data_IF_922502510690
#
_entry.id   IF_922502510690
#
_cell.length_a   1.000
_cell.length_b   1.000
_cell.length_c   1.000
_cell.angle_alpha   90.00
_cell.angle_beta   90.00
_cell.angle_gamma   90.00
#
_symmetry.space_group_name_H-M   'P 1'
#
loop_
_entity.id
_entity.type
_entity.pdbx_description
1 polymer ?
#
# COMPACT_ATOMS: atom_id res chain seq x y z
N UNK A 1 -13.65 0.61 20.08
CA UNK A 1 -14.60 0.21 18.52
C UNK A 1 -15.19 -1.26 17.97
N UNK A 2 -14.19 -2.02 18.50
CA UNK A 2 -14.37 -3.02 18.25
C UNK A 2 -14.52 -3.92 16.57
N UNK A 3 -13.72 -3.14 15.75
CA UNK A 3 -13.45 -3.12 14.49
C UNK A 3 -11.94 -3.66 14.20
N UNK A 4 -11.30 -4.07 15.14
CA UNK A 4 -10.19 -4.37 14.94
C UNK A 4 -10.41 -6.50 15.42
N UNK A 5 -9.70 -7.15 14.27
CA UNK A 5 -9.50 -8.76 14.33
C UNK A 5 -7.93 -8.58 14.37
N UNK A 6 -7.78 -9.57 14.97
CA UNK A 6 -6.12 -10.15 14.89
C UNK A 6 -6.19 -11.54 14.83
N UNK A 7 -5.66 -11.68 13.57
CA UNK A 7 -5.61 -13.40 13.25
C UNK A 7 -3.76 -13.64 13.32
N UNK A 8 -3.80 -14.73 14.33
CA UNK A 8 -2.50 -15.38 15.29
C UNK A 8 -1.97 -15.76 14.50
N UNK A 9 -0.80 -16.64 14.45
CA UNK A 9 -0.41 -17.40 13.53
C UNK A 9 0.28 -17.43 12.04
N UNK A 10 -0.04 -16.21 11.36
CA UNK A 10 -0.10 -15.87 10.02
C UNK A 10 1.18 -16.33 9.38
N UNK A 11 2.03 -16.74 8.96
CA UNK A 11 3.20 -16.96 7.74
C UNK A 11 2.85 -18.31 6.64
N UNK A 12 3.71 -18.63 6.35
CA UNK A 12 4.17 -19.51 5.35
C UNK A 12 5.64 -20.68 5.50
N UNK A 13 4.76 -21.63 5.25
CA UNK A 13 5.20 -23.41 5.88
C UNK A 13 6.74 -23.09 5.07
N UNK A 14 7.85 -23.30 5.83
CA UNK A 14 9.35 -23.33 5.54
C UNK A 14 9.70 -22.08 5.38
N UNK A 15 9.17 -21.20 6.67
CA UNK A 15 9.95 -20.16 6.92
C UNK A 15 11.47 -19.37 6.21
N UNK A 16 11.92 -18.72 5.59
CA UNK A 16 13.11 -18.49 5.15
C UNK A 16 13.76 -17.95 5.79
N UNK A 17 12.93 -16.92 6.72
CA UNK A 17 14.02 -15.65 7.34
C UNK A 17 14.77 -14.98 6.24
N UNK A 18 15.09 -14.91 5.21
CA UNK A 18 15.55 -14.00 4.72
C UNK A 18 14.18 -13.11 4.27
N UNK A 19 15.05 -11.51 4.10
CA UNK A 19 14.12 -10.08 3.87
C UNK A 19 13.42 -10.92 2.09
N UNK A 20 14.76 -11.22 1.07
CA UNK A 20 14.78 -10.86 0.31
C UNK A 20 13.79 -12.26 -0.59
N UNK A 21 14.16 -13.47 -0.09
CA UNK A 21 12.69 -14.77 -0.12
C UNK A 21 11.83 -14.49 0.68
N UNK A 22 11.13 -14.11 1.83
CA UNK A 22 10.44 -14.17 2.11
C UNK A 22 9.49 -12.88 2.12
N UNK A 23 10.28 -11.64 1.60
CA UNK A 23 9.31 -10.66 1.10
C UNK A 23 8.74 -11.09 -0.65
N UNK A 24 9.73 -11.70 -1.46
CA UNK A 24 8.65 -12.59 -2.67
C UNK A 24 7.91 -13.15 -2.43
N UNK A 25 8.01 -14.20 -1.49
CA UNK A 25 6.47 -15.01 -1.30
C UNK A 25 5.38 -14.11 -0.61
N UNK A 26 5.47 -13.35 0.24
CA UNK A 26 4.22 -12.37 0.13
C UNK A 26 3.83 -11.94 -0.90
N UNK A 27 4.69 -11.33 -1.43
CA UNK A 27 4.38 -10.28 -2.99
C UNK A 27 3.85 -10.70 -3.88
N UNK A 28 4.35 -12.12 -4.23
CA UNK A 28 3.90 -13.14 -5.70
C UNK A 28 2.89 -13.86 -5.07
N UNK A 29 3.16 -13.69 -3.59
CA UNK A 29 2.05 -15.11 -3.26
C UNK A 29 2.28 -16.31 -3.70
N UNK A 30 3.56 -16.76 -3.85
CA UNK A 30 4.15 -18.11 -4.02
C UNK A 30 5.36 -18.29 -3.07
N UNK A 31 4.90 -19.49 -2.66
CA UNK A 31 5.48 -20.54 -1.69
C UNK A 31 7.07 -21.37 -2.51
N UNK A 32 7.07 -21.33 -3.77
CA UNK A 32 8.30 -21.76 -4.59
C UNK A 32 8.76 -20.48 -5.00
N UNK A 33 8.64 -19.27 -5.04
CA UNK A 33 9.49 -18.42 -5.80
C UNK A 33 9.71 -18.25 -7.48
N UNK A 34 8.49 -18.99 -8.29
CA UNK A 34 8.76 -18.95 -9.64
C UNK A 34 8.04 -17.76 -10.22
N UNK A 35 6.76 -17.20 -9.43
CA UNK A 35 6.20 -15.55 -10.21
C UNK A 35 7.16 -14.52 -9.75
N UNK A 36 7.24 -14.21 -11.39
CA UNK A 36 7.99 -12.51 -11.04
C UNK A 36 7.05 -11.49 -10.92
N UNK A 37 6.23 -11.30 -11.20
CA UNK A 37 4.59 -10.57 -10.94
C UNK A 37 3.98 -10.67 -9.49
N UNK A 38 3.54 -9.30 -9.28
CA UNK A 38 2.94 -9.40 -7.73
C UNK A 38 1.41 -10.03 -7.99
N UNK A 39 0.73 -10.06 -6.80
CA UNK A 39 -0.42 -10.74 -6.35
C UNK A 39 -1.62 -9.51 -6.65
N UNK A 40 -1.24 -8.52 -6.25
CA UNK A 40 -2.37 -7.08 -6.89
C UNK A 40 -2.34 -6.76 -8.27
N UNK A 41 -0.58 -6.92 -8.92
CA UNK A 41 -0.87 -6.37 -9.88
C UNK A 41 -1.31 -7.18 -10.77
N UNK A 42 -1.18 -8.79 -10.92
CA UNK A 42 -2.33 -9.62 -11.54
C UNK A 42 -3.74 -9.24 -10.96
N UNK A 43 -3.76 -8.91 -10.02
CA UNK A 43 -5.21 -8.46 -9.47
C UNK A 43 -5.91 -7.34 -10.52
N UNK A 44 -5.29 -6.28 -10.36
CA UNK A 44 -5.18 -5.25 -11.33
C UNK A 44 -5.68 -5.63 -13.25
N UNK A 45 -4.71 -6.52 -13.22
CA UNK A 45 -4.69 -6.79 -14.88
C UNK A 45 -6.15 -7.77 -15.19
N UNK A 46 -6.70 -8.06 -13.69
CA UNK A 46 -7.70 -8.95 -14.59
C UNK A 46 -9.06 -8.14 -14.22
N UNK A 47 -8.85 -7.15 -13.94
CA UNK A 47 -10.00 -5.80 -13.50
C UNK A 47 -9.99 -4.88 -15.11
N UNK A 48 -8.97 -4.96 -15.93
CA UNK A 48 -8.72 -4.64 -17.16
C UNK A 48 -9.77 -4.99 -18.11
N UNK A 49 -10.61 -3.62 -18.42
CA UNK A 49 -11.72 -4.28 -19.45
C UNK A 49 -13.72 -4.15 -18.90
N UNK A 50 -13.41 -4.33 -17.78
CA UNK A 50 -14.47 -4.23 -16.77
C UNK A 50 -14.71 -2.35 -16.05
N UNK A 51 -13.66 -1.86 -15.91
CA UNK A 51 -14.17 -0.42 -15.87
C UNK A 51 -12.59 0.34 -16.35
N UNK A 52 -13.26 1.85 -16.87
CA UNK A 52 -12.16 2.50 -17.29
C UNK A 52 -11.72 3.25 -16.36
N UNK A 53 -10.50 3.31 -15.52
CA UNK A 53 -10.37 3.83 -14.02
C UNK A 53 -8.95 3.19 -14.16
N UNK A 54 -8.14 4.17 -13.65
CA UNK A 54 -6.54 4.17 -13.82
C UNK A 54 -6.00 4.25 -11.97
N UNK A 55 -7.25 4.32 -11.54
CA UNK A 55 -6.62 4.19 -9.56
C UNK A 55 -7.85 2.76 -9.31
N UNK A 56 -7.37 1.49 -10.08
CA UNK A 56 -8.25 0.71 -9.45
C UNK A 56 -6.90 -0.10 -8.34
N UNK A 57 -5.75 0.41 -8.16
CA UNK A 57 -4.42 0.72 -7.13
C UNK A 57 -4.43 1.98 -7.11
N UNK A 58 -4.10 2.24 -5.92
CA UNK A 58 -3.06 3.37 -5.64
C UNK A 58 -2.21 3.52 -4.49
N UNK A 59 -1.14 3.49 -5.12
CA UNK A 59 -0.12 3.17 -3.77
C UNK A 59 0.86 4.87 -3.86
N UNK A 60 0.81 4.83 -2.06
CA UNK A 60 1.25 5.83 -1.37
C UNK A 60 2.89 5.57 -1.23
N UNK A 61 3.89 6.20 -1.96
CA UNK A 61 5.48 6.40 -1.52
C UNK A 61 6.16 6.64 -3.08
N UNK A 62 7.08 6.28 -2.70
CA UNK A 62 8.68 6.62 -3.91
C UNK A 62 8.35 5.90 -4.65
N UNK A 63 8.27 4.79 -4.90
CA UNK A 63 8.57 3.22 -5.69
C UNK A 63 7.06 2.24 -5.57
N UNK A 64 7.00 1.55 -6.70
CA UNK A 64 6.25 1.07 -6.80
C UNK A 64 6.41 -0.45 -6.10
N UNK A 65 5.32 -0.55 -5.25
CA UNK A 65 5.31 -1.78 -4.05
C UNK A 65 5.49 -3.19 -5.13
N UNK A 66 6.09 -4.01 -5.02
CA UNK A 66 6.43 -5.40 -5.90
C UNK A 66 5.44 -6.11 -5.95
N UNK A 67 4.35 -6.46 -4.70
CA UNK A 67 3.10 -6.82 -4.73
C UNK A 67 1.89 -6.10 -5.93
N UNK A 68 2.24 -4.65 -5.99
CA UNK A 68 1.41 -4.13 -7.00
C UNK A 68 1.97 -3.83 -8.24
N UNK A 69 2.80 -4.75 -8.62
CA UNK A 69 3.92 -5.34 -9.88
C UNK A 69 2.97 -6.00 -10.68
N UNK A 70 2.59 -5.29 -12.28
CA UNK A 70 2.79 -6.17 -13.44
C UNK A 70 2.91 -5.54 -14.52
N UNK A 71 3.34 -6.60 -15.48
CA UNK A 71 3.72 -5.81 -16.60
C UNK A 71 2.90 -5.23 -17.35
N UNK A 72 1.42 -5.44 -17.14
CA UNK A 72 0.32 -4.62 -18.09
C UNK A 72 -0.22 -3.51 -17.08
N UNK A 73 -0.51 -3.78 -15.82
CA UNK A 73 -1.34 -2.96 -15.21
C UNK A 73 -0.51 -2.19 -14.40
N UNK A 74 0.07 -0.77 -14.64
CA UNK A 74 0.68 0.10 -13.81
C UNK A 74 -0.52 0.52 -12.84
N UNK A 75 0.09 1.13 -11.64
CA UNK A 75 -1.47 1.57 -10.74
C UNK A 75 -0.27 3.02 -10.58
N UNK A 76 -1.10 4.16 -10.19
CA UNK A 76 -0.04 5.73 -9.74
C UNK A 76 0.33 5.18 -8.33
N UNK A 77 1.62 5.99 -8.41
CA UNK A 77 2.62 5.94 -7.27
C UNK A 77 3.09 7.30 -6.78
N UNK A 78 2.23 7.34 -5.37
CA UNK A 78 2.08 8.77 -4.81
C UNK A 78 2.92 9.37 -4.01
N UNK A 79 3.88 9.96 -3.95
CA UNK A 79 4.61 10.66 -2.35
C UNK A 79 4.11 11.92 -1.81
N UNK A 80 3.16 12.79 -2.31
CA UNK A 80 2.92 13.84 -2.63
C UNK A 80 2.05 14.62 -3.47
N UNK A 81 0.53 14.82 -3.49
CA UNK A 81 -0.07 15.46 -4.30
C UNK A 81 0.27 16.57 -5.21
N UNK A 82 0.70 17.18 -4.34
CA UNK A 82 1.32 18.71 -4.52
C UNK A 82 2.53 18.69 -5.76
N UNK A 83 3.54 17.32 -5.06
CA UNK A 83 4.83 16.83 -6.13
C UNK A 83 4.68 16.10 -7.72
N UNK A 84 2.87 15.56 -7.12
CA UNK A 84 2.34 14.39 -8.02
C UNK A 84 1.55 15.97 -8.97
N UNK A 85 2.45 16.74 -10.16
CA UNK A 85 2.09 17.32 -11.18
C UNK A 85 2.77 17.07 -12.14
N UNK A 86 2.09 17.43 -13.55
CA UNK A 86 3.13 18.03 -14.63
C UNK A 86 3.19 19.38 -14.79
N UNK A 87 4.30 20.03 -14.16
CA UNK A 87 4.50 21.41 -14.40
C UNK A 87 4.82 21.66 -15.63
N UNK A 88 3.89 22.96 -15.51
CA UNK A 88 3.93 23.73 -17.02
C UNK A 88 3.53 23.23 -18.50
N UNK A 89 2.40 22.23 -18.12
CA UNK A 89 2.15 21.25 -19.24
C UNK A 89 0.28 21.67 -18.74
N UNK A 90 -0.43 22.21 -19.83
CA UNK A 90 -1.78 22.64 -20.43
C UNK A 90 -1.79 21.19 -20.94
N UNK A 91 -3.56 20.91 -21.06
CA UNK A 91 -4.00 19.77 -22.09
C UNK A 91 -3.45 19.77 -23.26
N UNK A 92 -2.81 21.30 -24.23
CA UNK A 92 -2.68 21.46 -25.18
C UNK A 92 -1.42 21.25 -25.70
N UNK A 93 -0.37 21.42 -24.48
CA UNK A 93 0.89 21.41 -24.72
C UNK A 93 1.42 19.82 -24.24
N UNK A 94 0.59 18.93 -23.84
CA UNK A 94 0.82 17.89 -23.32
C UNK A 94 0.17 17.00 -24.72
N UNK A 95 -0.61 17.46 -25.09
CA UNK A 95 -1.27 17.13 -26.29
C UNK A 95 -0.34 17.69 -27.52
N UNK A 96 -0.11 18.75 -27.75
CA UNK A 96 1.58 18.98 -28.77
C UNK A 96 2.77 18.50 -28.46
N UNK A 97 3.19 17.79 -27.12
CA UNK A 97 4.12 16.73 -26.81
C UNK A 97 4.25 15.51 -27.67
N UNK A 98 2.98 15.23 -27.34
CA UNK A 98 2.26 13.61 -27.40
C UNK A 98 2.03 13.73 -29.30
N UNK A 99 2.00 15.15 -29.78
CA UNK A 99 2.06 15.28 -31.23
C UNK A 99 3.49 15.63 -32.09
N UNK A 100 4.51 16.08 -31.01
CA UNK A 100 5.31 15.60 -31.14
C UNK A 100 6.27 14.62 -31.68
N UNK A 101 6.02 13.70 -30.52
CA UNK A 101 6.43 12.46 -30.17
C UNK A 101 6.16 11.51 -31.27
N UNK A 102 4.99 11.84 -31.53
CA UNK A 102 3.89 11.00 -32.58
C UNK A 102 4.27 11.26 -34.17
N UNK A 103 5.11 12.34 -34.48
CA UNK A 103 5.60 12.88 -35.49
C UNK A 103 7.56 12.64 -36.21
N UNK A 104 7.36 11.85 -34.52
CA UNK A 104 8.86 11.27 -34.96
C UNK A 104 8.80 10.27 -35.27
N UNK A 105 9.47 9.85 -36.64
CA UNK A 105 9.60 8.47 -37.27
C UNK A 105 10.73 7.51 -36.46
N UNK A 106 10.02 6.92 -35.53
CA UNK A 106 10.72 5.75 -34.58
C UNK A 106 9.92 4.68 -34.71
N UNK A 107 10.17 3.68 -35.22
CA UNK A 107 9.90 2.37 -35.47
C UNK A 107 10.12 1.20 -34.60
N UNK A 108 9.68 1.91 -33.39
CA UNK A 108 9.23 1.31 -32.45
C UNK A 108 8.42 0.76 -31.37
N UNK A 109 7.92 -0.32 -30.48
CA UNK A 109 6.59 0.05 -30.10
C UNK A 109 6.34 0.84 -28.82
N UNK A 110 7.37 1.92 -28.74
CA UNK A 110 7.34 2.65 -27.72
C UNK A 110 6.66 3.82 -27.83
N UNK A 111 6.37 4.35 -28.97
CA UNK A 111 5.07 5.47 -29.27
C UNK A 111 3.69 5.18 -28.60
N UNK A 112 3.33 4.16 -28.92
CA UNK A 112 2.09 3.90 -28.23
C UNK A 112 1.93 3.96 -26.46
N UNK A 113 2.88 3.32 -26.23
CA UNK A 113 3.18 2.77 -24.98
C UNK A 113 3.64 4.13 -24.01
N UNK A 114 4.35 5.80 -24.82
CA UNK A 114 4.63 6.68 -24.52
C UNK A 114 3.24 7.75 -24.06
N UNK A 115 2.57 7.01 -25.66
CA UNK A 115 1.34 8.26 -25.65
C UNK A 115 0.40 8.07 -24.01
N UNK A 116 0.06 6.32 -24.06
CA UNK A 116 -1.03 6.22 -23.01
C UNK A 116 -0.31 6.48 -21.65
N UNK A 117 1.31 6.19 -21.37
CA UNK A 117 1.79 6.77 -20.16
C UNK A 117 1.52 8.53 -20.05
N UNK A 118 1.59 9.21 -20.88
CA UNK A 118 1.60 10.48 -20.39
C UNK A 118 0.18 10.79 -20.18
N UNK A 119 -0.69 10.41 -21.39
CA UNK A 119 -2.07 10.87 -20.91
C UNK A 119 -2.61 9.85 -19.57
N UNK A 120 -2.40 8.53 -19.07
CA UNK A 120 -2.57 8.55 -17.94
C UNK A 120 -2.20 9.06 -16.20
N UNK A 121 -0.53 9.80 -16.78
CA UNK A 121 -0.08 10.60 -15.38
C UNK A 121 -0.86 11.67 -15.68
N UNK A 122 -1.53 12.90 -16.81
CA UNK A 122 -2.17 13.57 -16.98
C UNK A 122 -3.28 13.62 -15.80
N UNK A 123 -4.29 12.72 -16.43
CA UNK A 123 -5.48 12.67 -16.00
C UNK A 123 -5.65 11.77 -14.54
N UNK A 124 -4.49 11.16 -13.87
CA UNK A 124 -4.28 10.47 -12.49
C UNK A 124 -4.12 11.90 -11.83
N UNK A 125 -3.23 13.05 -12.30
CA UNK A 125 -2.94 14.39 -11.54
C UNK A 125 -3.76 14.66 -11.33
N UNK A 126 -4.55 15.36 -12.27
CA UNK A 126 -5.90 16.32 -12.30
C UNK A 126 -7.36 15.71 -11.42
N UNK A 127 -7.33 14.08 -11.42
CA UNK A 127 -7.87 13.68 -10.21
C UNK A 127 -7.70 14.08 -9.26
N UNK A 128 -6.37 13.62 -9.18
CA UNK A 128 -5.98 13.62 -7.65
C UNK A 128 -6.07 14.72 -7.04
N UNK A 129 -5.87 16.28 -8.17
CA UNK A 129 -5.58 17.83 -7.35
C UNK A 129 -7.14 17.79 -6.77
N UNK A 130 -7.99 17.40 -8.22
CA UNK A 130 -9.40 17.65 -7.64
C UNK A 130 -9.92 16.70 -6.57
N UNK A 131 -9.39 15.47 -6.37
CA UNK A 131 -9.91 14.96 -5.29
C UNK A 131 -9.26 15.94 -3.41
N UNK A 132 -7.77 16.71 -3.82
CA UNK A 132 -7.55 17.55 -2.75
C UNK A 132 -8.28 18.44 -2.50
N UNK A 133 -8.78 19.17 -3.53
CA UNK A 133 -9.19 20.28 -3.32
C UNK A 133 -10.60 20.38 -2.90
N UNK A 134 -11.44 19.15 -3.22
CA UNK A 134 -12.70 18.90 -2.76
C UNK A 134 -12.79 18.22 -1.19
N UNK A 135 -11.77 17.66 -0.87
CA UNK A 135 -11.22 17.11 0.24
C UNK A 135 -11.40 18.19 1.42
N UNK A 136 -12.64 17.78 2.63
CA UNK A 136 -12.59 18.87 3.22
C UNK A 136 -12.97 17.62 4.61
N UNK A 137 -12.12 17.20 5.41
CA UNK A 137 -12.04 17.06 6.92
C UNK A 137 -12.06 17.83 8.26
N UNK A 138 -12.28 17.66 9.34
CA UNK A 138 -12.05 18.43 10.64
C UNK A 138 -10.90 17.36 11.12
N UNK A 139 -10.39 16.19 10.87
CA UNK A 139 -9.62 14.92 11.74
C UNK A 139 -8.51 15.77 11.27
N UNK A 140 -7.55 15.49 12.72
CA UNK A 140 -6.41 16.17 12.59
C UNK A 140 -4.93 14.53 12.51
N UNK A 141 -4.37 14.44 11.70
CA UNK A 141 -3.56 13.54 11.55
C UNK A 141 -2.45 13.94 12.32
N UNK A 142 -1.20 12.62 13.53
CA UNK A 142 -0.04 13.10 13.61
C UNK A 142 0.80 13.26 12.53
N UNK A 143 1.79 13.96 12.76
CA UNK A 143 3.26 14.72 11.90
C UNK A 143 4.14 13.43 11.92
N UNK A 144 3.70 12.34 11.54
CA UNK A 144 4.19 10.99 11.08
C UNK A 144 4.18 10.56 9.61
N UNK A 145 5.11 9.89 8.94
CA UNK A 145 5.08 9.55 7.31
C UNK A 145 3.72 8.66 7.09
N UNK A 146 3.44 7.52 8.25
CA UNK A 146 2.57 6.57 7.58
C UNK A 146 0.69 7.72 8.22
N UNK A 147 1.07 8.82 9.20
CA UNK A 147 -0.28 9.67 8.74
C UNK A 147 -0.35 9.99 7.52
N UNK A 148 0.53 10.65 7.11
CA UNK A 148 0.91 11.83 5.67
C UNK A 148 -0.05 10.54 4.81
N UNK A 149 0.98 9.41 4.60
CA UNK A 149 0.33 8.45 3.75
C UNK A 149 -0.72 7.67 3.61
N UNK A 150 -1.26 8.31 4.74
CA UNK A 150 -3.42 7.37 4.98
C UNK A 150 -3.82 8.53 4.63
N UNK A 151 -3.32 9.37 4.86
CA UNK A 151 -3.96 11.10 4.39
C UNK A 151 -4.30 11.18 2.71
N UNK A 152 -3.50 10.93 2.55
CA UNK A 152 -3.12 10.99 1.00
C UNK A 152 -4.36 9.88 0.12
N UNK A 153 -3.97 8.87 1.03
CA UNK A 153 -5.21 7.70 0.61
C UNK A 153 -6.61 7.81 0.97
N UNK A 154 -6.77 8.87 2.12
CA UNK A 154 -8.14 8.98 2.61
C UNK A 154 -8.95 10.09 1.61
N UNK A 155 -7.55 10.90 1.11
CA UNK A 155 -8.51 12.00 -0.06
C UNK A 155 -8.84 11.66 -1.06
N UNK A 156 -7.97 10.31 -1.64
CA UNK A 156 -8.35 9.55 -3.20
C UNK A 156 -9.86 8.88 -2.72
N UNK A 157 -9.96 8.12 -1.70
CA UNK A 157 -11.20 7.43 -1.24
C UNK A 157 -12.37 8.48 -1.29
N UNK A 158 -12.06 9.22 -0.33
CA UNK A 158 -13.06 10.52 0.02
C UNK A 158 -13.63 11.41 -1.56
N UNK A 159 -12.26 11.85 -2.11
CA UNK A 159 -12.41 12.23 -3.31
C UNK A 159 -12.99 11.13 -4.54
N UNK A 160 -13.89 10.25 -4.07
CA UNK A 160 -14.42 8.97 -4.75
C UNK A 160 -13.59 8.90 -6.18
N UNK A 161 -12.24 8.79 -6.13
CA UNK A 161 -11.40 8.06 -7.01
C UNK A 161 -11.63 6.72 -7.75
N UNK A 162 -12.61 5.74 -7.36
CA UNK A 162 -13.03 4.29 -7.50
C UNK A 162 -11.60 3.77 -7.07
N UNK A 163 -10.61 3.74 -5.47
CA UNK A 163 -9.77 3.06 -5.38
C UNK A 163 -10.33 1.97 -5.03
N UNK A 164 -9.72 0.77 -5.62
CA UNK A 164 -9.83 -0.64 -5.34
C UNK A 164 -8.99 -0.77 -3.69
N UNK A 165 -7.80 -0.95 -4.26
CA UNK A 165 -6.43 -1.30 -3.25
C UNK A 165 -5.85 -0.09 -3.07
N UNK A 166 -6.13 0.29 -2.03
CA UNK A 166 -4.58 1.19 -1.47
C UNK A 166 -3.65 0.72 -0.58
N UNK A 167 -2.31 0.83 -0.87
CA UNK A 167 -0.83 0.45 -0.51
C UNK A 167 -0.30 1.62 0.25
N UNK A 168 0.18 1.24 1.59
CA UNK A 168 1.14 2.43 2.43
C UNK A 168 1.71 1.77 2.73
N UNK A 169 3.30 1.98 3.24
CA UNK A 169 4.40 1.27 4.01
C UNK A 169 4.88 1.97 5.31
N UNK A 170 4.84 1.27 6.38
CA UNK A 170 5.60 1.66 7.53
C UNK A 170 6.76 0.77 7.68
N UNK A 171 8.04 1.39 8.14
CA UNK A 171 9.23 0.40 8.48
C UNK A 171 9.40 0.37 9.75
N UNK A 172 10.67 -0.38 9.68
CA UNK A 172 11.26 -0.33 11.11
C UNK A 172 11.07 -1.05 12.03
N UNK A 173 10.49 -2.53 11.27
CA UNK A 173 10.59 -3.34 13.03
C UNK A 173 11.14 -4.29 12.71
N UNK A 174 12.20 -4.69 12.30
CA UNK A 174 13.31 -5.31 12.43
C UNK A 174 14.50 -4.79 13.48
N UNK A 175 13.44 -4.52 14.46
CA UNK A 175 14.48 -4.39 15.58
C UNK A 175 15.28 -5.57 16.24
N UNK A 176 16.63 -5.75 15.51
CA UNK A 176 17.47 -6.73 16.23
C UNK A 176 18.79 -6.49 17.27
N UNK A 177 18.40 -4.88 18.09
CA UNK A 177 18.15 -4.37 19.35
C UNK A 177 17.29 -3.39 19.62
N UNK A 178 17.98 -2.59 20.59
CA UNK A 178 16.77 -1.82 21.53
C UNK A 178 15.51 -1.80 21.05
N UNK A 179 14.98 -3.32 20.98
CA UNK A 179 13.16 -3.29 20.43
C UNK A 179 12.29 -3.09 21.52
N UNK A 180 13.01 -2.79 23.27
CA UNK A 180 11.75 -1.90 24.03
C UNK A 180 11.60 -0.75 24.09
N UNK A 181 12.84 0.13 23.04
CA UNK A 181 12.70 1.25 22.81
C UNK A 181 11.90 1.66 21.43
N UNK A 182 12.41 0.88 20.39
CA UNK A 182 12.05 1.39 19.10
C UNK A 182 10.48 0.60 18.94
N UNK A 183 10.17 -0.01 19.28
CA UNK A 183 8.81 -0.81 18.92
C UNK A 183 7.74 -0.01 19.11
N UNK A 184 7.90 0.07 20.77
CA UNK A 184 6.82 1.18 21.07
C UNK A 184 6.27 2.22 20.31
N UNK A 185 7.40 3.48 19.88
CA UNK A 185 6.75 4.00 18.96
C UNK A 185 6.11 3.66 17.77
N UNK A 186 6.81 2.85 17.06
CA UNK A 186 6.29 2.68 15.61
C UNK A 186 4.99 1.65 15.68
N UNK A 187 4.62 1.44 17.00
CA UNK A 187 3.10 0.87 17.26
C UNK A 187 2.02 2.17 17.72
N UNK A 188 2.60 2.94 18.02
CA UNK A 188 2.27 4.37 18.32
C UNK A 188 1.77 5.03 17.23
N UNK A 189 2.82 5.21 16.15
CA UNK A 189 2.29 5.61 14.86
C UNK A 189 1.67 4.57 14.07
N UNK A 190 1.50 3.53 13.94
CA UNK A 190 0.36 2.64 13.27
C UNK A 190 -0.79 2.81 14.40
N UNK A 191 -0.83 3.06 15.78
CA UNK A 191 -2.12 2.78 16.02
C UNK A 191 -3.01 4.28 15.83
N UNK A 192 -1.98 5.30 16.29
CA UNK A 192 -2.51 6.93 15.58
C UNK A 192 -2.78 6.97 14.59
N UNK A 193 -2.02 6.80 13.37
CA UNK A 193 -2.17 6.98 11.62
C UNK A 193 -3.11 6.02 11.74
N UNK A 194 -4.11 4.95 12.00
CA UNK A 194 -4.68 4.00 11.64
C UNK A 194 -6.22 4.73 12.09
N UNK A 195 -6.29 4.83 13.83
CA UNK A 195 -7.12 5.85 13.95
C UNK A 195 -8.09 6.86 13.35
N UNK A 196 -6.82 7.68 12.91
CA UNK A 196 -7.35 9.07 12.38
C UNK A 196 -7.30 9.00 11.25
N UNK A 197 -7.18 8.08 10.35
CA UNK A 197 -7.79 7.50 8.38
C UNK A 197 -8.83 7.15 8.95
N UNK A 198 -9.41 6.19 9.87
CA UNK A 198 -10.58 5.52 10.18
C UNK A 198 -11.57 6.74 10.20
N UNK A 199 -11.14 7.42 11.67
CA UNK A 199 -12.21 8.26 12.04
C UNK A 199 -12.33 9.47 10.31
N UNK A 200 -11.62 9.89 9.66
CA UNK A 200 -12.00 10.73 8.44
C UNK A 200 -12.74 9.84 7.52
N UNK A 201 -12.57 8.53 7.05
CA UNK A 201 -13.36 7.67 6.94
C UNK A 201 -14.63 7.37 7.09
N UNK A 202 -15.00 7.56 8.44
CA UNK A 202 -16.01 7.75 9.03
C UNK A 202 -17.24 9.41 8.59
N UNK A 203 -16.16 9.97 8.99
CA UNK A 203 -16.38 11.57 8.78
C UNK A 203 -16.91 11.76 7.83
N UNK A 204 -16.50 10.93 6.43
CA UNK A 204 -17.35 11.18 5.03
C UNK A 204 -17.90 10.24 4.86
N UNK A 205 -18.50 9.39 5.76
CA UNK A 205 -19.27 8.06 5.61
C UNK A 205 -18.91 6.94 4.31
N UNK A 206 -17.72 6.64 4.76
CA UNK A 206 -16.73 5.90 3.26
C UNK A 206 -16.03 4.85 4.55
N UNK A 207 -16.38 4.53 6.04
CA UNK A 207 -15.89 3.27 6.41
C UNK A 207 -16.45 2.03 6.71
N UNK A 208 -17.80 2.13 5.98
CA UNK A 208 -18.34 1.08 5.51
C UNK A 208 -17.69 0.16 4.30
N UNK A 209 -17.08 0.74 3.11
CA UNK A 209 -16.18 -0.16 1.92
C UNK A 209 -14.83 -0.16 2.32
N UNK A 210 -14.16 0.63 3.10
CA UNK A 210 -12.88 0.23 3.67
C UNK A 210 -12.39 -0.84 4.72
N UNK A 211 -11.95 -1.73 4.14
CA UNK A 211 -11.24 -2.98 5.21
C UNK A 211 -9.15 -2.43 4.72
N UNK A 212 -8.87 -2.52 6.20
CA UNK A 212 -7.25 -2.09 6.28
C UNK A 212 -7.01 -3.94 6.43
N UNK A 213 -5.67 -4.18 5.83
CA UNK A 213 -5.20 -5.18 6.11
C UNK A 213 -3.76 -5.31 6.36
N UNK A 214 -2.88 -5.46 7.72
CA UNK A 214 -1.79 -5.60 7.65
C UNK A 214 -0.79 -6.66 7.36
N UNK A 215 0.33 -6.56 6.93
CA UNK A 215 1.26 -7.76 6.40
C UNK A 215 2.73 -7.54 7.11
N UNK A 216 3.69 -8.51 7.09
CA UNK A 216 5.07 -8.42 7.18
C UNK A 216 5.57 -9.55 6.91
N UNK A 217 6.87 -9.60 6.13
CA UNK A 217 7.37 -11.16 5.85
C UNK A 217 7.88 -12.04 6.55
N UNK A 218 8.01 -11.87 7.87
CA UNK A 218 7.98 -12.58 8.62
C UNK A 218 7.92 -12.28 10.21
N UNK A 219 7.67 -12.90 11.14
CA UNK A 219 7.53 -12.25 12.79
C UNK A 219 8.52 -11.85 13.46
N UNK A 220 8.59 -11.84 14.64
CA UNK A 220 9.94 -11.60 15.67
C UNK A 220 10.01 -12.57 16.46
N UNK A 221 11.19 -13.87 17.36
CA UNK A 221 11.19 -14.46 17.79
C UNK A 221 10.18 -13.78 19.53
N UNK A 222 9.78 -15.21 20.19
CA UNK A 222 9.45 -14.52 21.32
C UNK A 222 10.51 -14.46 22.54
N UNK A 223 11.67 -15.09 22.06
CA UNK A 223 12.87 -14.68 23.06
C UNK A 223 13.67 -13.23 22.75
N UNK A 224 14.17 -12.52 23.64
CA UNK A 224 14.97 -11.53 22.97
C UNK A 224 16.50 -12.22 23.16
N UNK A 225 17.09 -11.32 21.95
CA UNK A 225 18.60 -11.72 21.50
C UNK A 225 19.25 -11.01 22.46
N UNK A 226 20.59 -11.37 22.73
CA UNK A 226 21.99 -10.98 23.47
C UNK A 226 22.44 -9.56 23.05
N UNK A 227 21.34 -8.64 22.28
CA UNK A 227 21.33 -7.21 21.83
C UNK A 227 20.26 -6.47 22.81
N UNK A 228 19.49 -7.31 23.20
CA UNK A 228 18.04 -6.13 23.50
C UNK A 228 16.88 -6.36 22.61
N UNK A 229 17.40 -7.35 21.36
CA UNK A 229 16.12 -7.39 20.66
C UNK A 229 15.40 -8.57 19.89
N UNK A 230 15.28 -8.61 19.09
CA UNK A 230 14.64 -10.21 18.70
C UNK A 230 15.41 -10.60 17.47
N UNK A 231 15.17 -11.86 17.38
CA UNK A 231 16.10 -12.18 15.47
C UNK A 231 14.34 -12.78 15.16
N UNK A 232 14.75 -13.07 13.98
CA UNK A 232 13.12 -13.31 12.81
C UNK A 232 12.62 -14.59 13.31
N UNK A 233 11.04 -14.43 12.96
CA UNK A 233 10.15 -15.52 13.65
C UNK A 233 9.03 -15.75 12.55
N UNK A 234 8.50 -16.85 12.49
CA UNK A 234 8.02 -17.99 11.74
C UNK A 234 7.03 -17.25 11.10
N UNK A 235 6.12 -16.85 12.33
CA UNK A 235 4.82 -15.79 12.10
C UNK A 235 4.70 -14.72 12.85
N UNK A 236 3.74 -13.79 12.55
CA UNK A 236 3.18 -12.19 13.11
C UNK A 236 1.66 -12.50 13.19
N UNK A 237 1.30 -11.66 13.63
CA UNK A 237 -0.27 -11.21 14.11
C UNK A 237 0.01 -10.52 12.52
N UNK A 238 -1.70 -10.88 12.03
CA UNK A 238 -2.00 -10.12 11.09
C UNK A 238 -3.21 -8.89 11.89
N UNK A 239 -3.19 -7.79 11.40
CA UNK A 239 -4.66 -6.70 11.62
C UNK A 239 -5.66 -6.28 10.43
N UNK A 240 -6.75 -6.66 10.85
CA UNK A 240 -7.81 -6.56 9.65
C UNK A 240 -8.82 -5.52 10.61
N UNK A 241 -9.15 -4.08 10.10
CA UNK A 241 -9.80 -3.33 10.06
C UNK A 241 -10.04 -2.89 9.51
N UNK A 242 -11.86 -2.09 9.96
CA UNK A 242 -12.47 -1.85 9.38
C UNK A 242 -14.36 -1.77 10.00
N UNK A 243 -15.03 -1.03 9.26
CA UNK A 243 -16.46 -0.97 10.04
C UNK A 243 -17.26 -2.64 9.59
N UNK A 244 -16.60 -3.17 8.58
CA UNK A 244 -17.60 -4.58 8.33
C UNK A 244 -16.79 -5.30 9.12
N UNK A 245 -15.90 -5.18 9.70
CA UNK A 245 -14.85 -6.28 10.26
C UNK A 245 -15.56 -7.04 11.95
N UNK A 246 -16.08 -8.03 11.79
CA UNK A 246 -16.60 -8.80 13.25
C UNK A 246 -15.24 -8.51 14.28
N UNK A 247 -14.60 -7.95 14.88
CA UNK A 247 -13.77 -7.36 15.96
C UNK A 247 -13.76 -9.22 17.12
N UNK A 248 -11.99 -9.37 17.37
CA UNK A 248 -11.97 -10.60 18.09
C UNK A 248 -10.57 -10.87 17.56
N UNK A 249 -10.12 -12.25 18.44
CA UNK A 249 -8.42 -12.95 18.00
C UNK A 249 -8.82 -14.03 17.06
N UNK A 250 -8.64 -14.57 16.15
CA UNK A 250 -8.57 -15.75 15.39
C UNK A 250 -7.19 -16.45 14.78
N UNK A 251 -7.38 -17.47 13.92
CA UNK A 251 -6.67 -18.24 14.32
C UNK A 251 -5.99 -18.99 15.33
N UNK A 252 -5.17 -20.10 15.04
CA UNK A 252 -4.34 -20.68 16.33
C UNK A 252 -3.29 -19.85 16.60
N UNK A 253 -3.30 -19.86 18.79
CA UNK A 253 -2.77 -18.92 18.88
C UNK A 253 -1.53 -19.62 19.07
N UNK A 254 -0.12 -19.25 18.44
CA UNK A 254 1.10 -19.62 18.66
C UNK A 254 1.20 -20.75 20.31
N UNK A 255 1.83 -22.05 19.95
CA UNK A 255 1.92 -22.49 21.46
C UNK A 255 3.99 -22.08 21.82
N UNK A 256 3.75 -20.76 22.65
CA UNK A 256 5.20 -20.49 23.14
C UNK A 256 5.98 -21.52 23.71
N UNK A 257 5.62 -22.29 24.82
CA UNK A 257 6.03 -23.50 25.20
C UNK A 257 6.04 -24.78 24.35
N UNK A 258 6.42 -24.59 23.04
CA UNK A 258 6.64 -24.99 21.97
C UNK A 258 6.76 -24.97 20.41
N UNK A 259 7.63 -24.28 20.51
CA UNK A 259 8.43 -23.30 19.46
C UNK A 259 8.97 -23.83 18.41
N UNK A 260 9.21 -24.03 17.42
CA UNK A 260 9.84 -24.83 15.88
C UNK A 260 11.35 -24.45 15.67
#
# INVERSE_FOLDING_TARGET
>A
EGLLAIVQGVGYPNQSYSHFESMHVWQTADNKGKLEEGWLGRYFESLKGMEDNIFQGLAVGKLMPYECSAINSPIPVVSSIEKYRLEGSTPERSEALLKLYASSPLQAPYGVLLDNTIEAVYKSSEALQNADKNYTSDIEYPDTPLSKSLKILAEAIIGNLGVKVGHVKIGGFDTHSDQIVEQPDLLEEVSEALYAFYQDLRSAGKDQDVLVMTWSEFGRRVKSNGSGGTDHGAAAPMFLIGTPVIGGIYGQNPDLGNLD
#
